data_IF_894673068990
#
_entry.id   IF_894673068990
#
_cell.length_a   1.000
_cell.length_b   1.000
_cell.length_c   1.000
_cell.angle_alpha   90.00
_cell.angle_beta   90.00
_cell.angle_gamma   90.00
#
_symmetry.space_group_name_H-M   'P 1'
#
loop_
_entity.id
_entity.type
_entity.pdbx_description
1 polymer ?
#
# COMPACT_ATOMS: atom_id res chain seq x y z
N UNK A 1 14.78 -0.38 -7.93
CA UNK A 1 14.47 -0.31 -9.08
C UNK A 1 15.44 0.20 -10.18
N UNK A 2 15.31 -0.35 -11.27
CA UNK A 2 15.40 0.64 -12.67
C UNK A 2 14.88 2.11 -13.58
N UNK A 3 13.58 2.10 -13.22
CA UNK A 3 12.73 2.98 -13.22
C UNK A 3 13.48 4.23 -11.60
N UNK A 4 13.52 4.36 -11.17
CA UNK A 4 13.99 4.28 -9.78
C UNK A 4 15.41 5.38 -10.37
N UNK A 5 16.39 4.22 -10.40
CA UNK A 5 17.76 4.98 -10.86
C UNK A 5 17.85 5.49 -12.19
N UNK A 6 16.93 5.65 -13.53
CA UNK A 6 16.71 6.02 -14.10
C UNK A 6 16.12 7.78 -14.00
N UNK A 7 15.09 8.05 -12.50
CA UNK A 7 14.55 8.86 -12.64
C UNK A 7 15.73 9.81 -11.91
N UNK A 8 16.42 9.14 -10.94
CA UNK A 8 17.27 9.82 -9.87
C UNK A 8 18.89 10.21 -11.35
N UNK A 9 18.92 9.21 -11.94
CA UNK A 9 19.85 10.20 -12.71
C UNK A 9 19.64 11.36 -13.62
N UNK A 10 18.60 11.40 -13.77
CA UNK A 10 17.71 12.75 -13.90
C UNK A 10 17.73 14.00 -12.82
N UNK A 11 18.02 13.06 -11.91
CA UNK A 11 17.68 14.59 -10.58
C UNK A 11 16.09 15.01 -10.26
N UNK A 12 15.69 13.74 -10.47
CA UNK A 12 14.35 13.45 -10.12
C UNK A 12 14.09 13.16 -8.70
N UNK A 13 12.98 12.91 -7.82
CA UNK A 13 12.55 11.96 -6.80
C UNK A 13 11.57 10.90 -7.09
N UNK A 14 11.88 9.94 -6.26
CA UNK A 14 10.62 8.90 -6.47
C UNK A 14 9.30 8.84 -5.45
N UNK A 15 8.26 9.34 -5.80
CA UNK A 15 7.36 8.51 -4.61
C UNK A 15 6.64 7.77 -5.31
N UNK A 16 6.71 6.03 -4.02
CA UNK A 16 5.92 5.09 -3.75
C UNK A 16 4.62 5.24 -3.82
N UNK A 17 3.56 5.06 -4.18
CA UNK A 17 2.46 4.63 -3.43
C UNK A 17 2.25 3.36 -2.48
N UNK A 18 2.98 3.58 -1.41
CA UNK A 18 2.82 2.42 -0.61
C UNK A 18 1.24 1.70 0.55
N UNK A 19 0.10 2.65 -0.28
CA UNK A 19 -1.33 2.56 0.36
C UNK A 19 -1.65 1.26 0.44
N UNK A 20 -1.45 0.10 -0.42
CA UNK A 20 -1.56 -1.43 0.45
C UNK A 20 0.02 -1.91 0.33
N UNK A 21 0.42 -2.68 1.20
CA UNK A 21 0.97 -3.28 1.25
C UNK A 21 1.67 -5.13 1.33
N UNK A 22 0.07 -5.48 1.36
CA UNK A 22 -0.27 -6.86 1.23
C UNK A 22 0.54 -7.94 0.77
N UNK A 23 0.93 -7.43 -0.40
CA UNK A 23 2.26 -7.82 -1.31
C UNK A 23 3.47 -7.48 -1.24
N UNK A 24 3.69 -6.80 -0.17
CA UNK A 24 5.14 -6.16 0.54
C UNK A 24 5.86 -6.62 1.24
N UNK A 25 4.69 -6.98 2.65
CA UNK A 25 5.53 -6.85 4.17
C UNK A 25 5.87 -8.12 4.18
N UNK A 26 7.66 -8.05 5.13
CA UNK A 26 8.34 -9.31 5.00
C UNK A 26 8.96 -9.58 3.89
N UNK A 27 8.04 -9.31 2.89
CA UNK A 27 9.15 -9.60 1.07
C UNK A 27 9.61 -8.71 0.11
N UNK A 28 9.36 -7.03 0.53
CA UNK A 28 10.05 -6.49 -0.46
C UNK A 28 9.96 -5.48 0.11
N UNK A 29 11.00 -4.45 0.30
CA UNK A 29 10.98 -2.90 1.32
C UNK A 29 10.54 -1.65 -0.23
N UNK A 30 10.09 -1.02 0.11
CA UNK A 30 9.95 0.27 -1.20
C UNK A 30 11.45 1.16 -1.26
N UNK A 31 12.64 0.94 -0.13
CA UNK A 31 13.56 1.65 0.40
C UNK A 31 14.65 1.34 -0.92
N UNK A 32 14.86 -0.21 -1.07
CA UNK A 32 15.70 -0.96 -1.40
C UNK A 32 15.37 -1.06 -2.58
N UNK A 33 14.77 -0.74 -3.50
CA UNK A 33 14.17 -0.58 -4.68
C UNK A 33 14.42 0.83 -5.24
N UNK A 34 14.94 1.81 -4.79
CA UNK A 34 15.17 3.30 -5.25
C UNK A 34 13.49 4.37 -4.58
N UNK A 35 12.72 4.04 -3.48
CA UNK A 35 11.32 4.79 -3.03
C UNK A 35 12.24 5.48 -2.45
N UNK A 36 11.95 7.50 -2.15
CA UNK A 36 12.19 8.29 -1.72
C UNK A 36 11.20 8.49 -0.98
N UNK A 37 10.31 8.42 -0.98
CA UNK A 37 8.81 8.61 -0.59
C UNK A 37 7.68 7.48 -0.64
N UNK A 38 7.31 7.01 0.59
CA UNK A 38 6.61 6.40 0.45
C UNK A 38 5.15 6.62 1.46
N UNK A 39 4.19 6.44 1.52
CA UNK A 39 2.75 6.42 2.24
C UNK A 39 1.87 5.42 2.71
N UNK A 40 1.54 5.03 3.91
CA UNK A 40 1.09 3.12 3.97
C UNK A 40 -0.79 3.91 4.32
N UNK A 41 -1.46 2.86 3.86
CA UNK A 41 -3.07 2.73 4.43
C UNK A 41 -3.03 2.22 5.69
N UNK A 42 -3.05 2.18 6.75
CA UNK A 42 -3.30 1.38 8.17
C UNK A 42 -4.52 0.53 7.91
N UNK A 43 -6.09 1.25 7.32
CA UNK A 43 -7.26 0.96 6.89
C UNK A 43 -6.75 -0.44 5.67
N UNK A 44 -5.80 -1.07 5.15
CA UNK A 44 -5.55 -1.65 4.01
C UNK A 44 -5.03 -2.71 4.73
N UNK A 45 -3.34 -2.50 5.35
CA UNK A 45 -2.70 -3.94 5.45
C UNK A 45 -2.28 -3.65 6.97
N UNK A 46 -3.02 -2.90 7.86
CA UNK A 46 -2.54 -3.07 9.15
C UNK A 46 -3.56 -2.85 10.19
N UNK A 47 -4.90 -2.91 10.03
CA UNK A 47 -6.67 -3.32 10.32
C UNK A 47 -7.02 -2.39 10.65
N UNK A 48 -6.89 -0.90 10.78
CA UNK A 48 -7.99 0.02 11.31
C UNK A 48 -9.08 0.22 10.59
N UNK A 49 -10.14 0.74 11.08
CA UNK A 49 -11.67 0.66 10.34
C UNK A 49 -11.02 1.91 9.70
N UNK A 50 -12.14 1.70 8.39
CA UNK A 50 -11.97 2.53 7.45
C UNK A 50 -13.54 3.29 7.40
N UNK A 51 -14.24 2.65 8.32
CA UNK A 51 -15.43 3.56 8.43
C UNK A 51 -16.30 4.40 7.65
N UNK A 52 -16.31 4.31 6.58
CA UNK A 52 -17.06 4.95 5.43
C UNK A 52 -16.46 5.97 5.07
N UNK A 53 -15.19 6.98 5.77
CA UNK A 53 -14.66 7.89 5.46
C UNK A 53 -13.38 7.80 6.16
N UNK A 54 -12.97 6.81 6.82
CA UNK A 54 -11.26 7.03 7.39
C UNK A 54 -10.94 7.60 8.56
N UNK A 55 -10.01 7.22 9.50
CA UNK A 55 -9.55 7.84 10.48
C UNK A 55 -8.53 8.70 9.56
N UNK A 56 -8.12 10.10 9.79
CA UNK A 56 -7.10 10.69 9.21
C UNK A 56 -5.84 10.31 9.61
N UNK A 57 -4.88 9.46 9.38
CA UNK A 57 -3.89 8.87 9.90
C UNK A 57 -3.40 7.94 8.44
N UNK A 58 -2.23 8.20 8.49
CA UNK A 58 -1.51 7.61 7.35
C UNK A 58 0.22 7.68 7.69
N UNK A 59 1.07 6.90 8.43
CA UNK A 59 2.56 6.95 8.15
C UNK A 59 3.32 7.33 6.76
N UNK A 60 3.92 8.56 6.43
CA UNK A 60 4.84 8.71 5.60
C UNK A 60 6.34 8.07 5.97
N UNK A 61 6.91 7.43 5.31
CA UNK A 61 8.30 7.41 5.26
C UNK A 61 8.91 8.16 3.68
N UNK A 62 10.34 8.42 4.32
CA UNK A 62 11.29 9.27 3.53
C UNK A 62 12.58 8.77 3.68
N UNK A 63 12.94 8.81 2.68
CA UNK A 63 14.95 8.52 1.88
C UNK A 63 15.36 9.95 3.16
N UNK A 64 16.65 9.71 3.69
CA UNK A 64 17.47 10.22 5.02
C UNK A 64 17.61 11.79 3.69
N UNK A 65 17.79 12.20 2.77
CA UNK A 65 17.82 13.36 2.45
C UNK A 65 16.24 14.33 2.11
N UNK A 66 15.05 13.65 2.31
CA UNK A 66 14.65 14.91 2.42
C UNK A 66 13.85 14.76 3.76
N UNK A 67 14.55 14.46 4.91
CA UNK A 67 14.30 14.42 6.69
C UNK A 67 14.12 16.45 7.01
N UNK A 68 15.25 16.49 6.44
CA UNK A 68 14.98 17.99 6.42
C UNK A 68 13.82 18.91 6.16
N UNK A 69 12.89 18.35 5.25
CA UNK A 69 11.67 18.76 4.60
C UNK A 69 10.53 18.48 4.81
N UNK A 70 10.53 17.51 5.92
CA UNK A 70 9.34 17.06 6.50
C UNK A 70 8.32 17.94 6.89
N UNK A 71 6.89 17.80 7.75
CA UNK A 71 6.18 18.89 8.33
C UNK A 71 6.94 19.22 9.11
N UNK A 72 7.07 20.07 10.36
CA UNK A 72 7.20 20.32 10.96
C UNK A 72 5.85 20.47 12.14
N UNK A 73 5.58 20.45 13.37
CA UNK A 73 4.68 20.37 14.57
C UNK A 73 4.61 21.98 14.58
N UNK A 74 3.58 22.10 14.47
CA UNK A 74 2.20 23.57 15.09
C UNK A 74 3.06 24.42 15.74
N UNK A 75 3.66 23.25 17.03
CA UNK A 75 3.86 23.70 18.17
C UNK A 75 5.64 23.48 18.56
N UNK A 76 6.40 23.76 17.54
CA UNK A 76 7.53 23.90 17.20
C UNK A 76 8.31 22.87 18.23
N UNK A 77 8.07 21.48 18.60
CA UNK A 77 8.79 20.87 19.58
C UNK A 77 9.68 20.02 19.17
N UNK A 78 11.36 20.69 19.61
CA UNK A 78 12.11 20.45 18.41
C UNK A 78 12.92 19.04 18.73
N UNK A 79 12.34 18.39 19.78
CA UNK A 79 12.71 17.03 20.37
C UNK A 79 11.78 16.11 19.53
N UNK A 80 10.46 16.74 18.97
CA UNK A 80 9.86 15.40 18.28
C UNK A 80 10.48 15.51 16.80
N UNK A 81 11.50 16.54 16.04
CA UNK A 81 11.75 16.21 14.72
C UNK A 81 13.37 16.95 14.66
N UNK A 82 14.12 17.01 15.58
CA UNK A 82 15.22 17.68 15.78
C UNK A 82 15.94 18.12 14.35
N UNK A 83 15.90 17.33 12.88
CA UNK A 83 16.49 17.67 12.05
C UNK A 83 15.48 18.15 11.15
N UNK A 84 14.55 18.56 10.97
CA UNK A 84 13.71 19.11 10.38
C UNK A 84 13.99 20.30 10.59
N UNK A 85 14.25 21.39 9.01
CA UNK A 85 14.64 22.66 9.28
C UNK A 85 13.78 23.75 8.08
N UNK A 86 13.09 23.13 7.39
CA UNK A 86 13.15 23.41 6.59
C UNK A 86 11.19 23.25 6.09
N UNK A 87 11.25 22.37 6.70
CA UNK A 87 9.38 21.89 6.70
C UNK A 87 8.86 23.01 7.13
N UNK A 88 7.43 22.68 6.97
CA UNK A 88 6.62 23.94 7.66
C UNK A 88 5.23 23.15 8.60
N UNK A 89 4.29 23.27 9.54
CA UNK A 89 3.13 22.38 9.58
C UNK A 89 1.70 22.54 8.41
N UNK A 90 1.62 21.54 8.43
CA UNK A 90 0.91 21.13 7.00
C UNK A 90 -0.66 20.92 7.70
N UNK A 91 -0.94 20.47 9.04
CA UNK A 91 -1.79 20.16 9.89
C UNK A 91 -1.92 20.59 11.24
N UNK A 92 -2.80 21.10 11.75
CA UNK A 92 -3.08 21.31 13.04
C UNK A 92 -2.94 19.56 14.37
N UNK A 93 -3.50 18.99 13.39
CA UNK A 93 -2.96 17.53 13.94
C UNK A 93 -1.86 17.01 13.27
N UNK A 94 -0.69 17.12 14.14
CA UNK A 94 0.55 16.36 13.70
C UNK A 94 0.29 15.21 13.03
N UNK A 95 -0.40 14.38 14.18
CA UNK A 95 -0.48 12.86 14.20
C UNK A 95 -1.69 12.27 13.60
N UNK A 96 -2.23 12.99 12.89
CA UNK A 96 -3.69 12.76 12.56
C UNK A 96 -4.47 12.40 13.80
N UNK A 97 -5.15 11.04 13.08
CA UNK A 97 -6.33 10.39 14.06
C UNK A 97 -5.33 9.45 15.16
N UNK A 98 -4.48 9.66 16.01
CA UNK A 98 -3.20 9.02 16.06
C UNK A 98 -3.74 7.77 17.45
N UNK A 99 -5.52 8.41 18.14
CA UNK A 99 -6.18 7.36 18.69
C UNK A 99 -6.62 5.95 17.95
N UNK A 100 -5.93 5.39 16.90
CA UNK A 100 -6.05 4.65 16.35
C UNK A 100 -4.86 3.26 16.00
N UNK A 101 -3.81 3.97 16.48
CA UNK A 101 -2.14 3.81 16.24
C UNK A 101 -2.33 2.67 17.32
N UNK A 102 -2.87 2.14 18.35
CA UNK A 102 -2.83 0.96 19.38
C UNK A 102 -3.72 -0.01 18.42
N UNK A 103 -4.79 0.09 17.37
CA UNK A 103 -4.98 -0.73 17.01
C UNK A 103 -3.88 -1.55 15.75
N UNK A 104 -3.06 -1.02 14.97
CA UNK A 104 -2.19 -1.68 14.04
C UNK A 104 -1.12 -1.76 15.26
N UNK A 105 -0.81 -1.35 15.90
CA UNK A 105 0.48 -1.67 17.52
C UNK A 105 -0.46 -2.99 17.81
N UNK A 106 -1.65 -3.11 18.04
CA UNK A 106 -1.57 -4.40 18.87
C UNK A 106 -1.79 -5.70 17.51
N UNK A 107 -2.00 -5.46 16.02
CA UNK A 107 -2.16 -6.48 15.13
C UNK A 107 -0.89 -6.72 15.02
N UNK A 108 -0.33 -5.50 14.47
CA UNK A 108 1.66 -5.99 14.49
C UNK A 108 2.23 -6.99 15.81
N UNK A 109 1.93 -6.42 17.02
CA UNK A 109 2.23 -7.35 18.17
C UNK A 109 1.58 -8.90 18.33
N UNK A 110 0.76 -9.02 17.81
CA UNK A 110 -0.25 -10.34 17.73
C UNK A 110 0.54 -11.45 16.51
N UNK A 111 0.67 -10.42 15.55
CA UNK A 111 1.36 -11.49 14.03
C UNK A 111 2.54 -11.68 14.31
N UNK A 112 3.66 -10.72 14.77
CA UNK A 112 5.02 -11.02 14.70
C UNK A 112 5.14 -10.50 13.22
N UNK A 113 6.58 -10.69 13.06
CA UNK A 113 7.56 -10.96 11.89
C UNK A 113 6.93 -12.00 10.84
N UNK A 114 6.91 -13.10 11.46
CA UNK A 114 6.47 -14.21 10.72
C UNK A 114 5.23 -14.42 10.13
N UNK A 115 4.13 -14.11 11.26
CA UNK A 115 2.71 -14.06 10.71
C UNK A 115 2.22 -12.38 9.81
N UNK A 116 3.23 -11.66 9.80
CA UNK A 116 2.93 -10.37 8.35
C UNK A 116 3.62 -10.96 7.37
N UNK A 117 4.55 -12.02 7.38
CA UNK A 117 5.55 -11.95 6.22
C UNK A 117 4.42 -13.59 5.82
N UNK A 118 3.53 -14.48 6.18
CA UNK A 118 2.81 -15.40 5.74
C UNK A 118 1.32 -14.58 5.41
N UNK A 119 1.06 -13.71 5.94
CA UNK A 119 -0.37 -13.20 5.55
C UNK A 119 0.34 -12.36 4.10
N UNK A 120 1.53 -11.67 3.72
CA UNK A 120 1.81 -11.72 2.46
C UNK A 120 1.56 -12.34 1.64
N UNK A 121 2.34 -13.31 1.89
CA UNK A 121 2.42 -14.86 1.03
C UNK A 121 1.16 -15.36 0.86
N UNK A 122 0.35 -15.75 1.91
CA UNK A 122 -1.12 -15.87 1.71
C UNK A 122 -2.00 -15.43 0.53
N UNK A 123 -1.70 -13.80 0.84
CA UNK A 123 -2.41 -13.03 -0.01
C UNK A 123 -1.93 -13.50 -1.53
N UNK A 124 -0.54 -13.39 -1.95
CA UNK A 124 -0.22 -13.47 -3.43
C UNK A 124 -0.74 -14.92 -3.89
N UNK A 125 -0.38 -16.12 -2.94
CA UNK A 125 -1.27 -17.16 -3.13
C UNK A 125 -2.64 -17.30 -3.37
N UNK A 126 -3.70 -16.89 -2.77
CA UNK A 126 -4.85 -16.85 -3.39
C UNK A 126 -5.06 -15.97 -4.12
N UNK A 127 -5.11 -14.97 -4.92
CA UNK A 127 -5.17 -14.45 -5.86
C UNK A 127 -4.62 -15.03 -7.35
N UNK A 128 -2.93 -15.49 -6.83
CA UNK A 128 -3.00 -16.32 -8.20
C UNK A 128 -3.77 -17.81 -8.30
N UNK A 129 -4.26 -18.59 -7.20
CA UNK A 129 -5.00 -19.45 -7.12
C UNK A 129 -6.62 -19.02 -7.56
N UNK A 130 -6.99 -17.95 -7.55
CA UNK A 130 -8.21 -17.31 -7.88
C UNK A 130 -7.57 -17.04 -9.92
N UNK A 131 -6.78 -16.31 -10.19
CA UNK A 131 -6.07 -16.32 -11.70
C UNK A 131 -6.56 -17.44 -12.54
N UNK A 132 -5.77 -18.79 -11.75
CA UNK A 132 -5.67 -19.68 -12.19
C UNK A 132 -6.98 -20.70 -12.34
N UNK A 133 -7.96 -20.63 -11.73
CA UNK A 133 -8.90 -21.12 -11.14
C UNK A 133 -9.97 -20.92 -12.73
N UNK A 134 -9.90 -19.25 -12.28
CA UNK A 134 -10.68 -19.11 -13.36
C UNK A 134 -10.60 -18.67 -14.93
N UNK A 135 -9.16 -18.83 -14.94
CA UNK A 135 -8.64 -18.86 -16.75
C UNK A 135 -9.55 -19.23 -18.04
N UNK A 136 -9.32 -20.34 -17.70
CA UNK A 136 -10.91 -20.68 -18.81
C UNK A 136 -12.34 -19.97 -18.92
N UNK A 137 -12.85 -19.65 -18.06
CA UNK A 137 -14.12 -19.15 -18.12
C UNK A 137 -14.17 -17.10 -17.94
N UNK A 138 -13.46 -16.67 -16.89
CA UNK A 138 -12.99 -15.47 -17.15
C UNK A 138 -11.24 -14.41 -16.66
N UNK A 139 -11.17 -14.94 -17.91
CA UNK A 139 -9.21 -14.94 -17.76
C UNK A 139 -9.15 -13.71 -16.51
N UNK A 140 -7.48 -13.43 -16.47
CA UNK A 140 -7.17 -12.25 -15.72
C UNK A 140 -6.60 -11.22 -16.83
N UNK A 141 -6.59 -9.92 -16.50
CA UNK A 141 -6.29 -9.25 -17.98
C UNK A 141 -4.84 -8.98 -17.95
N UNK A 142 -4.33 -8.71 -16.66
CA UNK A 142 -3.24 -8.31 -16.42
C UNK A 142 -2.31 -8.99 -15.54
N UNK A 143 -0.76 -9.91 -15.94
CA UNK A 143 -0.03 -10.12 -15.29
C UNK A 143 1.31 -9.72 -15.33
N UNK A 144 2.53 -10.27 -14.50
CA UNK A 144 3.59 -9.90 -14.60
C UNK A 144 4.15 -11.17 -15.95
N UNK A 145 5.26 -10.81 -15.98
CA UNK A 145 5.92 -11.86 -17.18
C UNK A 145 5.72 -12.98 -17.14
N UNK A 146 6.07 -13.90 -15.94
CA UNK A 146 5.19 -15.49 -15.56
C UNK A 146 4.16 -15.69 -15.47
N UNK A 147 3.28 -14.80 -15.77
CA UNK A 147 1.46 -15.00 -15.92
C UNK A 147 1.33 -14.87 -14.45
N UNK A 148 2.01 -14.16 -13.48
CA UNK A 148 1.67 -13.97 -12.23
C UNK A 148 0.66 -12.86 -11.92
N UNK A 149 0.00 -12.40 -10.69
CA UNK A 149 -0.58 -11.26 -10.68
C UNK A 149 0.29 -11.34 -8.65
N UNK A 150 0.28 -9.76 -8.25
CA UNK A 150 0.13 -9.84 -6.83
C UNK A 150 -0.50 -9.60 -6.17
N UNK A 151 -1.36 -9.19 -4.95
CA UNK A 151 -2.34 -9.75 -3.71
C UNK A 151 -3.52 -9.69 -4.43
N UNK A 152 -4.16 -9.24 -5.71
CA UNK A 152 -5.39 -8.84 -6.43
C UNK A 152 -5.29 -9.25 -7.45
N UNK A 153 -5.83 -9.82 -8.93
CA UNK A 153 -6.57 -9.79 -9.69
C UNK A 153 -7.88 -9.23 -11.07
N UNK A 154 -7.38 -8.82 -11.99
CA UNK A 154 -8.65 -8.14 -12.29
C UNK A 154 -8.69 -8.97 -13.34
N UNK A 155 -10.13 -9.39 -13.14
CA UNK A 155 -11.21 -10.50 -14.22
C UNK A 155 -11.31 -9.93 -15.16
N UNK A 156 -11.24 -10.35 -16.54
CA UNK A 156 -11.80 -9.48 -17.52
C UNK A 156 -12.68 -10.44 -18.12
N UNK A 157 -14.43 -9.68 -18.06
CA UNK A 157 -16.01 -9.89 -18.26
C UNK A 157 -16.23 -9.93 -19.57
N UNK A 158 -15.20 -8.88 -20.13
CA UNK A 158 -16.09 -8.30 -21.51
C UNK A 158 -16.75 -9.37 -21.99
N UNK A 159 -15.96 -10.75 -22.75
CA UNK A 159 -16.71 -11.36 -23.35
C UNK A 159 -17.77 -12.74 -22.90
N UNK A 160 -18.12 -13.06 -21.44
CA UNK A 160 -18.64 -13.21 -20.92
C UNK A 160 -19.93 -11.94 -21.11
N UNK A 161 -20.00 -10.80 -20.32
CA UNK A 161 -20.96 -9.95 -20.59
C UNK A 161 -21.84 -9.73 -22.04
N UNK A 162 -20.81 -9.78 -23.29
CA UNK A 162 -21.20 -10.32 -24.64
C UNK A 162 -22.36 -11.08 -25.31
N UNK A 163 -21.43 -11.98 -24.33
CA UNK A 163 -22.40 -13.59 -25.24
C UNK A 163 -23.72 -13.71 -24.12
N UNK A 164 -23.54 -13.48 -22.73
CA UNK A 164 -24.61 -13.90 -22.03
C UNK A 164 -25.29 -12.60 -21.34
N UNK A 165 -25.04 -11.17 -21.54
CA UNK A 165 -25.50 -10.05 -20.95
C UNK A 165 -25.30 -9.92 -19.09
N UNK A 166 -24.68 -10.66 -18.97
CA UNK A 166 -24.04 -10.62 -16.83
C UNK A 166 -23.00 -9.52 -16.91
N UNK A 167 -23.72 -8.49 -16.46
CA UNK A 167 -22.46 -7.61 -16.20
C UNK A 167 -21.80 -8.08 -14.81
N UNK A 168 -20.49 -6.80 -14.95
CA UNK A 168 -19.66 -6.96 -13.33
C UNK A 168 -20.68 -6.40 -12.42
N UNK A 169 -21.51 -5.86 -12.50
CA UNK A 169 -22.40 -5.29 -11.48
C UNK A 169 -23.26 -6.67 -10.40
N UNK A 170 -23.83 -7.59 -11.67
CA UNK A 170 -24.44 -8.49 -11.85
C UNK A 170 -23.25 -9.58 -10.65
N UNK A 171 -22.26 -10.12 -11.58
CA UNK A 171 -21.28 -11.12 -10.53
C UNK A 171 -21.13 -10.25 -9.27
N UNK A 172 -20.68 -8.93 -8.99
CA UNK A 172 -20.45 -8.23 -7.64
C UNK A 172 -21.67 -8.60 -6.60
N UNK A 173 -23.34 -8.47 -7.09
CA UNK A 173 -24.15 -8.96 -6.53
C UNK A 173 -23.90 -10.54 -6.09
N UNK A 174 -24.06 -11.20 -6.91
CA UNK A 174 -24.15 -12.84 -6.49
C UNK A 174 -23.29 -13.10 -5.48
N UNK A 175 -22.00 -12.60 -5.44
CA UNK A 175 -20.71 -12.68 -4.73
C UNK A 175 -20.99 -12.86 -3.56
#
# INVERSE_FOLDING_TARGET
GEVCAKVHAAGGQVYIDGANLNALVGLAQPGDFGGDVSHLNLHKTFTIPHGGGGPGVGPVCVAEHLIPFLPTDPWNDPTVAPDVQEGRPVSAATYGSAGVLPISWTYIAMMGDEGLTEASRMALVNANYISAQLADTVPTLYTGENGLVGHECILDLRELTKQSGVTAADVSKRL
#
